data_IF_793895886825
#
_entry.id   IF_793895886825
#
_cell.length_a   1.000
_cell.length_b   1.000
_cell.length_c   1.000
_cell.angle_alpha   90.00
_cell.angle_beta   90.00
_cell.angle_gamma   90.00
#
_symmetry.space_group_name_H-M   'P 1'
#
loop_
_entity.id
_entity.type
_entity.pdbx_description
1 polymer ?
#
# COMPACT_ATOMS: atom_id res chain seq x y z
N UNK A 1 53.86 12.73 -30.02
CA UNK A 1 53.01 12.01 -29.63
C UNK A 1 52.65 12.30 -28.72
N UNK A 2 51.22 12.68 -28.77
CA UNK A 2 50.34 13.16 -27.17
C UNK A 2 49.91 12.17 -26.36
N UNK A 3 49.83 11.60 -25.11
CA UNK A 3 49.26 10.78 -24.50
C UNK A 3 47.78 10.83 -24.38
N UNK A 4 47.13 9.52 -24.52
CA UNK A 4 45.40 9.96 -24.32
C UNK A 4 45.42 9.70 -22.33
N UNK A 5 44.42 10.20 -22.12
CA UNK A 5 43.97 10.09 -20.56
C UNK A 5 43.09 9.11 -20.92
N UNK A 6 43.39 7.89 -19.67
CA UNK A 6 42.61 6.77 -19.23
C UNK A 6 40.93 7.08 -18.69
N UNK A 7 39.74 6.38 -19.11
CA UNK A 7 38.56 6.13 -18.71
C UNK A 7 39.21 5.93 -17.50
N UNK A 8 38.35 6.22 -16.05
CA UNK A 8 38.12 5.46 -14.66
C UNK A 8 36.75 4.86 -15.33
N UNK A 9 36.45 3.44 -15.04
CA UNK A 9 35.29 3.06 -14.89
C UNK A 9 34.54 3.03 -13.48
N UNK A 10 33.46 3.54 -13.36
CA UNK A 10 32.82 3.96 -12.41
C UNK A 10 31.69 2.72 -11.57
N UNK A 11 31.87 1.28 -12.20
CA UNK A 11 31.78 0.30 -12.17
C UNK A 11 31.47 -0.28 -10.47
N UNK A 12 32.74 -0.17 -9.98
CA UNK A 12 33.43 -1.12 -8.79
C UNK A 12 32.99 -0.45 -7.37
N UNK A 13 32.91 0.90 -7.70
CA UNK A 13 32.97 1.12 -6.34
C UNK A 13 31.08 1.38 -5.41
N UNK A 14 30.02 0.89 -6.58
CA UNK A 14 28.66 0.53 -5.85
C UNK A 14 28.33 -0.62 -5.95
N UNK A 15 28.73 -1.72 -5.99
CA UNK A 15 28.67 -3.14 -6.08
C UNK A 15 29.28 -3.41 -4.55
N UNK A 16 30.76 -2.58 -4.31
CA UNK A 16 31.30 -2.85 -2.76
C UNK A 16 30.90 -2.36 -1.64
N UNK A 17 29.88 -1.28 -1.77
CA UNK A 17 28.85 -0.48 -0.52
C UNK A 17 27.36 -1.73 -0.35
N UNK A 18 26.83 -1.95 -1.73
CA UNK A 18 25.99 -2.87 -1.34
C UNK A 18 26.04 -4.03 -0.78
N UNK A 19 27.11 -5.01 -0.98
CA UNK A 19 27.69 -5.91 -0.29
C UNK A 19 28.43 -5.64 1.17
N UNK A 20 28.52 -4.25 1.32
CA UNK A 20 28.92 -4.15 2.82
C UNK A 20 27.64 -3.73 3.65
N UNK A 21 26.50 -3.01 3.06
CA UNK A 21 25.30 -2.78 3.71
C UNK A 21 24.57 -4.49 3.82
N UNK A 22 24.32 -5.08 2.92
CA UNK A 22 23.67 -6.33 3.53
C UNK A 22 24.60 -7.13 4.64
N UNK A 23 26.04 -7.03 4.49
CA UNK A 23 26.42 -7.75 6.00
C UNK A 23 26.56 -7.31 7.01
N UNK A 24 26.03 -5.82 7.22
CA UNK A 24 25.66 -4.67 8.42
C UNK A 24 24.45 -5.27 8.78
N UNK A 25 23.15 -5.67 7.69
CA UNK A 25 21.66 -6.18 8.22
C UNK A 25 22.04 -7.59 8.81
N UNK A 26 22.64 -8.49 8.55
CA UNK A 26 22.50 -9.77 9.50
C UNK A 26 23.37 -9.50 10.47
N UNK A 27 24.10 -8.74 10.65
CA UNK A 27 24.85 -8.28 12.18
C UNK A 27 23.69 -7.94 13.61
N UNK A 28 22.84 -6.82 12.94
CA UNK A 28 22.22 -6.44 13.59
C UNK A 28 20.72 -7.13 13.77
N UNK A 29 20.45 -7.88 12.87
CA UNK A 29 19.19 -9.18 13.51
C UNK A 29 19.35 -9.69 14.84
N UNK A 30 20.75 -10.19 14.87
CA UNK A 30 21.38 -11.34 15.79
C UNK A 30 21.52 -10.50 17.09
N UNK A 31 21.79 -9.09 17.48
CA UNK A 31 21.61 -8.92 18.63
C UNK A 31 20.49 -8.01 19.12
N UNK A 32 19.07 -8.24 18.54
CA UNK A 32 17.86 -7.99 18.83
C UNK A 32 17.56 -9.30 19.84
N UNK A 33 17.75 -10.20 19.12
CA UNK A 33 17.45 -11.89 19.72
C UNK A 33 17.70 -11.88 21.23
N UNK A 34 18.52 -11.13 21.67
CA UNK A 34 19.33 -11.36 23.23
C UNK A 34 18.61 -10.87 24.25
N UNK A 35 17.73 -10.23 23.97
CA UNK A 35 17.62 -9.04 25.41
C UNK A 35 16.14 -9.41 25.39
N UNK A 36 15.31 -10.31 25.09
CA UNK A 36 13.72 -11.03 25.09
C UNK A 36 13.73 -12.15 25.63
N UNK A 37 14.78 -12.69 26.77
CA UNK A 37 14.74 -13.91 27.20
C UNK A 37 14.96 -13.20 29.36
N UNK A 38 13.87 -13.02 29.61
CA UNK A 38 13.44 -12.80 30.81
C UNK A 38 11.95 -11.89 31.31
N UNK A 39 10.86 -13.16 31.01
CA UNK A 39 9.63 -12.74 31.56
C UNK A 39 8.98 -13.84 32.45
N UNK A 40 9.54 -14.33 33.87
CA UNK A 40 8.56 -15.44 34.65
C UNK A 40 6.92 -15.34 33.83
N UNK A 41 6.15 -16.74 33.49
CA UNK A 41 5.22 -16.75 33.33
C UNK A 41 4.40 -16.91 35.15
N UNK A 42 3.34 -16.15 35.76
CA UNK A 42 2.42 -16.96 37.21
C UNK A 42 1.41 -17.25 36.12
N UNK A 43 0.86 -18.73 36.99
CA UNK A 43 0.03 -19.64 36.68
C UNK A 43 -1.14 -19.10 37.84
N UNK A 44 -2.04 -18.67 37.18
CA UNK A 44 -3.47 -19.07 37.67
C UNK A 44 -4.67 -19.15 36.95
N UNK A 45 -4.68 -20.40 36.60
CA UNK A 45 -6.04 -21.54 35.91
C UNK A 45 -7.42 -20.56 36.52
N UNK A 46 -8.09 -20.33 35.71
CA UNK A 46 -9.69 -21.02 35.66
C UNK A 46 -10.66 -21.03 34.76
N UNK A 47 -10.70 -22.24 34.59
CA UNK A 47 -11.47 -23.19 33.59
C UNK A 47 -13.17 -22.41 33.77
N UNK A 48 -13.19 -22.00 32.44
CA UNK A 48 -14.97 -21.48 32.47
C UNK A 48 -15.01 -22.38 31.07
N UNK A 49 -15.83 -23.72 31.12
CA UNK A 49 -16.38 -24.23 29.87
C UNK A 49 -17.55 -23.15 29.81
N UNK A 50 -17.70 -22.92 28.05
CA UNK A 50 -18.79 -22.58 27.58
C UNK A 50 -18.95 -23.50 26.21
N UNK A 51 -19.56 -24.17 26.34
CA UNK A 51 -20.51 -25.52 25.47
C UNK A 51 -21.19 -24.72 24.57
N UNK A 52 -20.56 -23.97 23.29
CA UNK A 52 -21.11 -23.36 22.46
C UNK A 52 -21.19 -24.26 20.23
N UNK A 53 -22.30 -24.60 20.12
CA UNK A 53 -22.45 -25.23 18.89
C UNK A 53 -21.10 -24.69 17.53
N UNK A 54 -20.75 -25.69 17.17
CA UNK A 54 -19.77 -25.87 16.09
C UNK A 54 -20.76 -25.07 15.15
N UNK A 55 -20.88 -23.93 14.15
CA UNK A 55 -21.65 -23.27 12.90
C UNK A 55 -20.06 -23.45 12.09
N UNK A 56 -19.92 -24.07 11.28
CA UNK A 56 -19.06 -24.22 9.69
C UNK A 56 -19.92 -23.03 8.99
N UNK A 57 -19.39 -21.87 9.52
CA UNK A 57 -19.02 -20.91 8.80
C UNK A 57 -17.83 -20.17 8.93
N UNK A 58 -17.17 -19.83 7.36
CA UNK A 58 -15.99 -19.36 7.57
C UNK A 58 -16.19 -18.02 7.87
N UNK A 59 -16.08 -17.21 9.44
CA UNK A 59 -16.31 -16.51 9.79
C UNK A 59 -15.48 -15.20 8.80
N UNK A 60 -16.25 -14.22 8.03
CA UNK A 60 -15.47 -13.17 7.54
C UNK A 60 -14.87 -12.04 8.40
N UNK A 61 -13.86 -12.02 8.51
CA UNK A 61 -13.28 -11.00 9.37
C UNK A 61 -13.91 -9.52 9.21
N UNK A 62 -14.31 -8.78 9.93
CA UNK A 62 -14.25 -7.66 10.15
C UNK A 62 -13.41 -6.43 9.77
N UNK A 63 -13.92 -6.08 8.31
CA UNK A 63 -12.58 -5.42 7.91
C UNK A 63 -12.30 -4.24 8.24
N UNK A 64 -12.92 -3.82 9.50
CA UNK A 64 -12.20 -2.48 10.41
C UNK A 64 -11.29 -3.45 11.34
N UNK A 65 -11.29 -4.39 11.23
CA UNK A 65 -10.51 -5.11 12.31
C UNK A 65 -8.86 -5.33 11.94
N UNK A 66 -8.02 -4.42 12.85
CA UNK A 66 -6.64 -4.20 12.32
C UNK A 66 -6.12 -5.82 12.63
N UNK A 67 -5.41 -6.31 11.34
CA UNK A 67 -4.61 -7.38 11.09
C UNK A 67 -3.28 -7.27 10.75
N UNK A 68 -2.54 -7.97 11.26
CA UNK A 68 -0.95 -8.36 10.86
C UNK A 68 -1.46 -9.28 9.43
N UNK A 69 -0.71 -8.88 8.06
CA UNK A 69 -0.65 -9.79 7.12
C UNK A 69 0.51 -11.12 7.36
N UNK A 70 -0.32 -11.96 7.00
CA UNK A 70 -0.09 -13.77 7.05
C UNK A 70 -0.04 -14.59 6.01
N UNK A 71 0.36 -14.30 5.13
CA UNK A 71 0.03 -15.22 3.57
C UNK A 71 1.34 -16.74 3.19
N UNK A 72 0.33 -17.59 2.71
CA UNK A 72 1.24 -18.53 2.16
C UNK A 72 2.57 -18.11 0.87
N UNK A 73 2.68 -16.93 0.26
CA UNK A 73 3.60 -16.11 -0.69
C UNK A 73 4.15 -15.53 -0.07
N UNK A 74 3.89 -14.68 0.83
CA UNK A 74 4.69 -13.43 1.41
C UNK A 74 4.20 -13.53 3.48
N UNK A 75 4.91 -14.04 3.86
CA UNK A 75 4.87 -15.03 5.74
C UNK A 75 4.87 -13.32 6.61
N UNK A 76 4.43 -13.49 7.48
CA UNK A 76 4.10 -12.49 8.46
C UNK A 76 5.31 -11.96 9.30
N UNK A 77 6.49 -12.92 9.20
CA UNK A 77 7.69 -12.27 9.41
C UNK A 77 8.40 -11.32 8.14
N UNK A 78 8.05 -12.24 6.75
CA UNK A 78 8.38 -11.03 5.90
C UNK A 78 7.92 -9.85 5.83
N UNK A 79 6.35 -9.64 5.89
CA UNK A 79 5.68 -8.26 6.12
C UNK A 79 6.36 -7.49 7.00
N UNK A 80 6.31 -7.88 8.29
CA UNK A 80 6.92 -7.29 9.45
C UNK A 80 7.91 -6.76 9.24
N UNK A 81 9.01 -7.19 8.54
CA UNK A 81 10.49 -6.51 7.97
C UNK A 81 10.43 -5.88 7.20
N UNK A 82 9.43 -5.71 6.11
CA UNK A 82 9.20 -5.39 4.99
C UNK A 82 8.12 -3.82 5.63
N UNK A 83 7.25 -3.87 6.53
CA UNK A 83 6.96 -2.88 7.32
C UNK A 83 8.23 -1.91 7.84
N UNK A 84 8.75 -2.59 8.78
CA UNK A 84 10.05 -2.10 9.53
C UNK A 84 10.76 -1.31 8.78
N UNK A 85 11.16 -1.90 7.55
CA UNK A 85 12.25 -0.84 6.27
C UNK A 85 11.39 0.56 5.68
N UNK A 86 9.82 0.46 5.75
CA UNK A 86 9.18 1.59 5.48
C UNK A 86 9.09 2.33 6.43
N UNK A 87 8.98 1.87 7.89
CA UNK A 87 9.51 3.35 8.91
C UNK A 87 10.50 3.48 9.34
N UNK A 88 11.78 2.70 8.65
CA UNK A 88 12.97 3.75 8.94
C UNK A 88 12.98 4.36 7.69
N UNK A 89 12.51 3.79 6.33
CA UNK A 89 12.39 4.90 5.14
C UNK A 89 11.89 6.56 5.96
N UNK A 90 10.37 6.25 5.88
CA UNK A 90 9.76 7.62 6.68
C UNK A 90 10.12 8.52 7.38
N UNK A 91 11.39 7.80 8.61
CA UNK A 91 12.38 8.30 9.57
C UNK A 91 13.27 9.34 9.07
N UNK A 92 13.67 9.13 7.65
CA UNK A 92 14.53 9.42 6.86
C UNK A 92 13.86 10.48 6.33
N UNK A 93 12.68 10.91 5.82
CA UNK A 93 12.05 11.68 5.10
C UNK A 93 10.91 12.90 6.12
N UNK A 94 11.95 13.78 6.52
CA UNK A 94 10.96 14.72 7.34
C UNK A 94 10.28 15.79 6.77
N UNK A 95 9.96 16.17 5.11
CA UNK A 95 9.93 17.10 4.43
C UNK A 95 8.57 16.30 3.39
N UNK A 96 8.31 14.87 3.31
CA UNK A 96 7.51 14.38 3.09
C UNK A 96 5.96 15.28 2.66
N UNK A 97 5.58 15.35 1.17
CA UNK A 97 4.57 16.37 1.86
C UNK A 97 3.38 15.37 0.69
N UNK A 98 3.95 14.12 0.12
CA UNK A 98 2.73 13.37 -0.93
C UNK A 98 3.34 11.47 -0.17
N UNK A 99 1.67 11.31 0.73
CA UNK A 99 2.40 10.09 0.75
C UNK A 99 1.07 9.31 -0.33
N UNK A 100 1.45 7.76 -0.76
CA UNK A 100 0.94 6.79 -1.06
C UNK A 100 0.42 5.76 -0.59
N UNK A 101 -0.60 5.31 0.02
CA UNK A 101 -0.61 4.23 1.18
C UNK A 101 -1.80 3.08 0.45
N UNK A 102 -1.23 2.17 0.06
CA UNK A 102 -1.99 1.14 -0.29
C UNK A 102 -1.15 -0.60 -0.28
N UNK A 103 -2.00 -1.05 -1.66
CA UNK A 103 -0.93 -2.55 -1.89
C UNK A 103 0.20 -2.56 -2.83
N UNK A 104 0.08 -3.73 -3.49
CA UNK A 104 1.29 -4.09 -4.65
C UNK A 104 0.83 -2.59 -5.87
N UNK A 105 0.19 -2.37 -6.07
CA UNK A 105 -0.20 -1.57 -6.81
C UNK A 105 0.34 -0.05 -6.80
N UNK A 106 0.33 0.41 -5.38
CA UNK A 106 1.09 1.37 -4.97
C UNK A 106 2.62 1.12 -4.90
N UNK A 107 2.92 0.00 -4.20
CA UNK A 107 4.40 -0.62 -4.29
C UNK A 107 4.92 -0.60 -5.54
N UNK A 108 4.09 -0.66 -6.66
CA UNK A 108 4.80 -0.89 -8.07
C UNK A 108 5.08 0.58 -8.46
N UNK A 109 4.49 1.75 -8.12
CA UNK A 109 5.68 3.22 -8.69
C UNK A 109 6.49 2.94 -8.20
N UNK A 110 7.61 1.86 -7.54
CA UNK A 110 8.81 2.20 -7.27
C UNK A 110 9.95 0.82 -7.91
N UNK A 111 9.10 0.57 -9.06
CA UNK A 111 9.31 -0.80 -9.96
C UNK A 111 8.51 -0.33 -11.82
N UNK A 112 7.47 -0.90 -11.61
CA UNK A 112 7.25 -0.30 -13.46
C UNK A 112 6.42 1.16 -13.43
N UNK A 113 6.18 1.56 -12.43
CA UNK A 113 6.00 2.99 -11.82
C UNK A 113 7.15 3.82 -12.20
N UNK A 114 8.45 3.34 -11.61
CA UNK A 114 9.36 4.11 -11.43
C UNK A 114 10.00 5.65 -12.42
N UNK A 115 9.43 5.30 -13.74
CA UNK A 115 9.88 6.71 -14.71
C UNK A 115 8.78 7.71 -14.60
N UNK A 116 8.05 7.62 -14.62
CA UNK A 116 6.61 8.22 -14.01
C UNK A 116 6.59 8.79 -12.55
N UNK A 117 6.95 7.92 -11.76
CA UNK A 117 7.29 8.45 -10.24
C UNK A 117 8.27 9.58 -10.30
N UNK A 118 9.53 9.64 -10.58
CA UNK A 118 10.35 10.33 -10.39
C UNK A 118 9.78 11.58 -11.02
N UNK A 119 9.62 11.82 -12.86
CA UNK A 119 8.88 12.75 -13.69
C UNK A 119 7.67 13.84 -12.44
N UNK A 120 6.99 12.77 -12.05
CA UNK A 120 5.51 13.45 -11.91
C UNK A 120 5.34 13.74 -10.62
N UNK A 121 6.46 12.89 -9.40
CA UNK A 121 6.10 13.33 -7.51
C UNK A 121 7.70 13.74 -7.14
N UNK A 122 8.54 13.46 -7.67
CA UNK A 122 9.75 13.45 -6.94
C UNK A 122 10.33 14.98 -6.34
N UNK A 123 9.14 15.96 -6.97
CA UNK A 123 9.60 17.37 -6.40
C UNK A 123 9.00 17.65 -5.07
N UNK A 124 7.68 16.76 -4.79
CA UNK A 124 6.77 16.67 -3.28
C UNK A 124 7.78 15.68 -2.46
N UNK A 125 8.76 15.01 -2.59
CA UNK A 125 9.52 14.42 -1.92
C UNK A 125 8.72 13.34 -1.01
N UNK A 126 7.74 12.14 -1.79
CA UNK A 126 6.97 11.31 -1.78
C UNK A 126 7.61 10.14 -1.08
N UNK A 127 6.55 10.03 -0.06
CA UNK A 127 6.79 8.32 0.48
C UNK A 127 5.60 7.57 -0.24
N UNK A 128 6.25 6.69 -0.52
CA UNK A 128 5.33 5.26 -1.03
C UNK A 128 5.51 3.83 0.22
N UNK A 129 4.30 3.87 0.46
CA UNK A 129 4.12 3.01 1.65
C UNK A 129 3.01 1.87 0.91
N UNK A 130 3.16 1.40 -0.10
CA UNK A 130 2.33 -0.03 -0.55
C UNK A 130 3.44 -1.10 -0.01
N UNK A 131 2.23 -1.94 0.38
CA UNK A 131 2.94 -3.47 0.66
C UNK A 131 2.25 -4.56 -0.15
N UNK A 132 2.86 -5.58 -1.18
CA UNK A 132 1.95 -6.64 -1.65
C UNK A 132 1.25 -6.95 -0.62
N UNK A 133 -0.12 -7.32 -1.50
CA UNK A 133 -0.87 -8.41 -0.74
C UNK A 133 -2.04 -7.64 0.09
N UNK A 134 -1.63 -6.36 0.51
CA UNK A 134 -2.28 -5.56 1.91
C UNK A 134 -3.72 -5.70 1.50
N UNK A 135 -4.50 -5.86 2.38
CA UNK A 135 -6.22 -5.95 2.27
C UNK A 135 -6.39 -4.77 3.00
N UNK A 136 -7.42 -3.86 3.10
CA UNK A 136 -7.76 -3.32 4.21
C UNK A 136 -7.92 -3.22 5.74
N UNK A 137 -7.82 -4.20 6.65
CA UNK A 137 -7.19 -4.67 7.82
C UNK A 137 -5.80 -4.63 7.70
N UNK A 138 -5.12 -4.79 7.08
CA UNK A 138 -3.27 -4.61 7.38
C UNK A 138 -3.21 -3.21 6.95
N UNK A 139 -3.44 -2.48 6.40
CA UNK A 139 -3.30 -1.50 5.90
C UNK A 139 -4.01 -0.30 7.20
N UNK A 140 -4.65 -1.24 8.26
CA UNK A 140 -5.41 -0.44 9.59
C UNK A 140 -4.62 -0.93 10.49
N UNK A 141 -4.21 -1.93 10.71
CA UNK A 141 -2.62 -2.64 11.04
C UNK A 141 -1.69 -1.59 11.26
N UNK A 142 -0.96 -1.51 9.95
CA UNK A 142 0.12 -0.40 9.65
C UNK A 142 0.19 0.64 10.52
N UNK A 143 -1.12 1.53 9.69
CA UNK A 143 -1.59 2.76 10.62
C UNK A 143 -1.45 2.52 12.28
N UNK A 144 -2.18 1.66 12.75
CA UNK A 144 -1.73 1.41 13.75
C UNK A 144 -0.54 0.93 14.73
N UNK A 145 0.29 0.77 13.98
CA UNK A 145 1.74 0.56 14.70
C UNK A 145 2.78 1.59 13.93
N UNK A 146 2.33 2.92 14.26
CA UNK A 146 3.28 4.02 13.82
C UNK A 146 3.79 4.59 12.00
N UNK A 147 2.53 4.13 11.13
CA UNK A 147 3.02 4.12 9.39
C UNK A 147 3.41 5.47 9.35
N UNK A 148 1.62 6.06 10.17
CA UNK A 148 1.88 7.60 9.78
C UNK A 148 2.52 8.30 10.21
N UNK A 149 3.27 8.08 11.98
CA UNK A 149 3.68 8.60 12.99
C UNK A 149 4.91 9.85 12.30
N UNK A 150 5.07 11.19 12.91
CA UNK A 150 6.01 12.01 12.74
C UNK A 150 5.81 12.68 11.32
N UNK A 151 5.21 12.29 10.77
CA UNK A 151 4.75 12.93 9.44
C UNK A 151 3.65 14.26 9.31
N UNK A 152 3.69 15.12 8.09
CA UNK A 152 2.27 15.66 8.29
C UNK A 152 2.09 16.25 6.65
N UNK A 153 2.59 15.11 6.19
CA UNK A 153 2.13 15.13 4.37
C UNK A 153 0.85 16.41 3.91
N UNK A 154 0.85 16.99 3.24
CA UNK A 154 -0.05 17.97 2.43
C UNK A 154 -1.21 16.72 1.96
N UNK A 155 -0.27 15.70 1.38
CA UNK A 155 -1.49 14.52 0.97
C UNK A 155 -1.83 13.70 0.65
N UNK A 156 -2.42 12.39 1.65
CA UNK A 156 -2.06 10.76 1.24
C UNK A 156 -3.14 10.90 0.13
N UNK A 157 -2.14 9.86 -0.94
CA UNK A 157 -3.18 9.55 -2.20
C UNK A 157 -3.44 7.72 -1.37
N UNK A 158 -4.87 7.25 -1.66
CA UNK A 158 -4.88 5.98 -0.80
C UNK A 158 -5.96 5.34 -1.97
N UNK A 159 -5.11 3.97 -2.16
CA UNK A 159 -5.64 3.18 -3.04
C UNK A 159 -5.67 1.84 -2.43
N UNK A 160 -6.79 1.13 -1.88
CA UNK A 160 -6.88 -0.43 -0.81
C UNK A 160 -8.11 -0.83 -1.51
N UNK A 161 -8.37 -2.47 -1.67
CA UNK A 161 -9.48 -2.53 -1.44
C UNK A 161 -9.48 -3.75 -2.48
N UNK A 162 -8.48 -3.53 -3.83
CA UNK A 162 -8.70 -5.44 -4.63
C UNK A 162 -8.29 -6.72 -3.99
N UNK A 163 -7.78 -6.81 -3.20
CA UNK A 163 -6.92 -7.74 -2.09
C UNK A 163 -8.46 -8.52 -1.45
N UNK A 164 -9.23 -7.57 -0.90
CA UNK A 164 -10.17 -7.87 -0.10
C UNK A 164 -11.36 -8.44 -0.38
N UNK A 165 -11.37 -8.23 -1.67
CA UNK A 165 -12.14 -9.44 -3.09
C UNK A 165 -11.31 -10.53 -3.42
N UNK A 166 -10.42 -10.31 -3.54
CA UNK A 166 -9.06 -10.95 -4.72
C UNK A 166 -8.90 -11.97 -3.63
N UNK A 167 -8.70 -12.09 -2.63
CA UNK A 167 -7.69 -12.81 -2.08
C UNK A 167 -8.43 -13.74 -0.36
N UNK A 168 -9.27 -12.94 0.17
CA UNK A 168 -10.28 -12.71 1.05
C UNK A 168 -11.77 -13.29 0.61
N UNK A 169 -12.05 -13.31 -1.07
CA UNK A 169 -13.68 -12.89 -1.68
C UNK A 169 -14.41 -12.35 -0.36
N UNK A 170 -14.33 -10.86 0.47
CA UNK A 170 -15.19 -10.11 0.89
C UNK A 170 -16.03 -10.21 -0.17
N UNK A 171 -16.87 -9.38 -0.05
CA UNK A 171 -18.08 -8.28 -0.91
C UNK A 171 -17.19 -6.84 -1.37
N UNK A 172 -17.49 -5.96 -2.14
CA UNK A 172 -17.24 -4.46 -2.18
C UNK A 172 -17.90 -3.85 -1.20
N UNK A 173 -19.22 -3.98 -0.63
CA UNK A 173 -20.02 -3.22 0.26
C UNK A 173 -19.14 -3.62 1.68
N UNK A 174 -18.15 -4.92 1.93
CA UNK A 174 -18.04 -5.32 3.15
C UNK A 174 -16.35 -4.44 2.80
N UNK A 175 -15.45 -4.57 1.66
CA UNK A 175 -14.19 -3.61 1.83
C UNK A 175 -14.32 -2.58 1.43
N UNK A 176 -15.56 -1.56 1.46
CA UNK A 176 -15.62 -0.16 1.24
C UNK A 176 -15.74 0.22 2.74
N UNK A 177 -16.56 -0.52 3.87
CA UNK A 177 -16.04 -0.35 4.89
C UNK A 177 -14.94 -0.47 5.47
N UNK A 178 -13.93 -1.48 5.11
CA UNK A 178 -12.34 -1.49 5.48
C UNK A 178 -11.98 0.36 4.89
N UNK A 179 -12.22 0.36 4.16
CA UNK A 179 -11.42 1.93 3.38
C UNK A 179 -12.36 2.95 4.45
N UNK A 180 -13.30 2.80 4.51
CA UNK A 180 -13.95 4.11 5.20
C UNK A 180 -13.01 3.96 6.93
N UNK A 181 -12.87 2.91 7.47
CA UNK A 181 -12.29 3.37 9.00
C UNK A 181 -11.02 3.35 8.37
N UNK A 182 -10.04 3.00 7.57
CA UNK A 182 -8.71 3.50 6.95
C UNK A 182 -8.49 4.69 7.11
N UNK A 183 -10.24 6.02 5.91
CA UNK A 183 -10.00 6.98 6.14
C UNK A 183 -10.21 7.78 7.71
N UNK A 184 -11.23 7.33 8.35
CA UNK A 184 -11.58 7.86 9.32
C UNK A 184 -9.68 7.77 10.80
N UNK A 185 -8.73 6.42 9.89
CA UNK A 185 -7.73 6.17 11.19
C UNK A 185 -6.84 7.63 10.31
N UNK A 186 -6.93 7.70 9.61
CA UNK A 186 -5.94 9.03 8.61
C UNK A 186 -5.96 10.15 8.85
N UNK A 187 -7.41 10.54 9.01
CA UNK A 187 -7.95 11.90 9.33
C UNK A 187 -7.70 12.05 10.99
N UNK A 188 -7.77 11.05 11.97
CA UNK A 188 -7.71 11.13 13.54
C UNK A 188 -6.12 11.26 13.59
N UNK A 189 -5.22 10.73 13.09
CA UNK A 189 -3.72 10.47 13.23
C UNK A 189 -3.52 11.91 12.31
N UNK A 190 -3.57 12.12 11.01
CA UNK A 190 -3.40 13.50 10.39
C UNK A 190 -4.12 14.46 10.08
N UNK A 191 -4.85 15.64 10.98
CA UNK A 191 -5.90 16.21 10.73
C UNK A 191 -5.95 17.23 9.62
N UNK A 192 -4.81 17.71 9.36
CA UNK A 192 -4.52 18.78 8.11
C UNK A 192 -4.30 18.05 6.65
N UNK A 193 -3.89 16.80 6.96
CA UNK A 193 -3.59 16.29 5.45
C UNK A 193 -4.83 15.92 4.57
N UNK A 194 -4.80 16.31 3.40
CA UNK A 194 -6.12 16.00 2.53
C UNK A 194 -5.58 14.68 2.24
N UNK A 195 -7.15 13.56 1.71
CA UNK A 195 -6.86 12.39 1.37
C UNK A 195 -7.38 12.65 -0.60
N UNK A 196 -6.67 12.37 -0.55
CA UNK A 196 -6.95 11.98 -2.48
C UNK A 196 -7.18 10.53 -1.96
N UNK A 197 -8.33 9.80 -2.54
CA UNK A 197 -9.21 8.36 -2.15
C UNK A 197 -9.62 8.29 -4.00
N UNK A 198 -8.32 7.21 -4.18
CA UNK A 198 -8.43 6.71 -5.47
C UNK A 198 -9.81 5.41 -5.44
N UNK A 199 -10.78 5.34 -6.81
CA UNK A 199 -11.27 4.52 -6.82
C UNK A 199 -10.62 3.13 -7.17
N UNK A 200 -10.87 1.88 -6.81
CA UNK A 200 -10.00 0.92 -6.78
C UNK A 200 -9.82 0.71 -8.53
N UNK A 201 -8.97 0.41 -9.03
CA UNK A 201 -9.15 0.39 -10.58
C UNK A 201 -9.60 -1.28 -10.88
N UNK A 202 -10.45 -1.40 -11.86
CA UNK A 202 -11.08 -2.17 -12.56
C UNK A 202 -9.41 -3.35 -12.56
N UNK A 203 -10.25 -5.02 -12.37
CA UNK A 203 -9.58 -6.08 -12.68
C UNK A 203 -9.97 -6.68 -13.38
N UNK A 204 -9.42 -8.29 -14.12
CA UNK A 204 -9.90 -8.74 -15.15
C UNK A 204 -9.98 -8.19 -16.13
N UNK A 205 -10.34 -9.08 -16.79
CA UNK A 205 -10.00 -8.37 -18.95
C UNK A 205 -11.20 -8.18 -19.48
N UNK A 206 -12.28 -9.22 -18.84
CA UNK A 206 -13.84 -9.14 -19.53
C UNK A 206 -14.66 -8.06 -18.02
N UNK A 207 -15.40 -7.16 -18.76
CA UNK A 207 -16.29 -6.33 -17.97
C UNK A 207 -17.51 -7.06 -17.03
N UNK A 208 -17.99 -7.71 -16.99
CA UNK A 208 -18.42 -8.31 -16.51
C UNK A 208 -18.48 -9.74 -15.44
N UNK A 209 -17.37 -9.64 -15.09
CA UNK A 209 -16.86 -10.47 -13.79
C UNK A 209 -17.18 -10.23 -12.95
N UNK A 210 -17.66 -11.66 -11.37
CA UNK A 210 -17.70 -10.81 -10.10
C UNK A 210 -16.89 -9.96 -10.04
N UNK A 211 -15.58 -9.71 -10.39
CA UNK A 211 -14.47 -8.72 -9.56
C UNK A 211 -14.92 -7.80 -10.16
N UNK A 212 -15.21 -7.55 -11.17
CA UNK A 212 -15.96 -6.31 -11.57
C UNK A 212 -17.11 -5.63 -10.91
N UNK A 213 -17.80 -6.63 -10.83
CA UNK A 213 -19.15 -6.11 -10.10
C UNK A 213 -18.56 -5.67 -8.79
N UNK A 214 -17.92 -6.93 -8.42
CA UNK A 214 -17.75 -6.45 -6.29
C UNK A 214 -16.67 -5.39 -6.44
N UNK A 215 -15.97 -4.83 -7.23
CA UNK A 215 -15.08 -3.69 -7.59
C UNK A 215 -16.26 -1.92 -7.44
N UNK A 216 -17.21 -2.25 -8.29
CA UNK A 216 -17.88 -1.50 -8.99
C UNK A 216 -19.01 -1.07 -7.30
N UNK A 217 -19.46 -2.24 -6.94
CA UNK A 217 -19.97 -2.10 -5.12
C UNK A 217 -19.24 -1.55 -4.30
N UNK A 218 -17.63 -1.70 -4.12
CA UNK A 218 -16.55 -0.90 -3.50
C UNK A 218 -16.80 0.70 -3.37
N UNK A 219 -16.20 0.82 -5.13
CA UNK A 219 -16.17 2.43 -5.17
C UNK A 219 -17.13 2.95 -5.14
N UNK A 220 -18.50 2.47 -5.53
CA UNK A 220 -19.92 3.23 -5.26
C UNK A 220 -19.83 3.23 -3.79
N UNK A 221 -19.67 2.39 -2.93
CA UNK A 221 -19.55 2.65 -1.50
C UNK A 221 -18.33 3.72 -0.79
N UNK A 222 -17.39 4.04 -1.31
CA UNK A 222 -16.24 4.74 -1.36
C UNK A 222 -16.00 6.01 -1.95
N UNK A 223 -17.35 6.52 -2.63
CA UNK A 223 -17.27 7.58 -3.66
C UNK A 223 -18.28 8.27 -2.18
N UNK A 224 -18.82 7.91 -1.69
CA UNK A 224 -19.97 8.58 -0.68
C UNK A 224 -18.82 9.38 0.28
N UNK A 225 -17.59 8.94 0.79
CA UNK A 225 -16.63 9.44 1.43
C UNK A 225 -16.07 10.90 0.94
N UNK A 226 -16.56 11.03 -0.20
CA UNK A 226 -16.18 12.56 -0.70
C UNK A 226 -16.82 13.91 0.29
N UNK A 227 -16.24 14.77 0.25
CA UNK A 227 -16.34 16.23 1.53
C UNK A 227 -16.48 17.09 0.53
N UNK A 228 -15.39 17.04 -0.48
CA UNK A 228 -14.56 18.26 -1.25
C UNK A 228 -13.72 19.13 -0.04
N UNK A 229 -13.46 18.51 1.20
CA UNK A 229 -12.57 19.73 1.84
C UNK A 229 -11.59 18.80 2.59
N UNK A 230 -11.50 17.15 2.99
CA UNK A 230 -10.72 16.22 4.30
C UNK A 230 -10.27 15.24 2.91
N UNK A 231 -11.67 15.02 2.23
CA UNK A 231 -11.49 13.74 1.28
C UNK A 231 -12.10 14.10 0.41
N UNK A 232 -11.22 14.00 -0.77
CA UNK A 232 -11.60 14.23 -2.44
C UNK A 232 -11.24 12.70 -2.82
N UNK A 233 -12.33 12.23 -3.66
CA UNK A 233 -12.70 10.84 -4.54
C UNK A 233 -12.47 11.40 -6.15
N UNK A 234 -11.80 10.08 -6.31
CA UNK A 234 -11.17 10.36 -7.81
C UNK A 234 -11.15 9.14 -8.57
N UNK A 235 -12.35 9.04 -9.42
CA UNK A 235 -12.44 7.86 -10.16
C UNK A 235 -12.15 7.70 -11.91
N UNK A 236 -10.50 7.34 -11.53
CA UNK A 236 -9.58 6.64 -12.96
C UNK A 236 -9.91 5.83 -13.64
N UNK A 237 -10.80 4.70 -13.73
CA UNK A 237 -11.08 3.97 -14.54
C UNK A 237 -11.23 3.76 -15.84
N UNK A 238 -12.19 4.80 -16.42
CA UNK A 238 -12.31 4.84 -17.53
C UNK A 238 -11.11 5.35 -18.42
N UNK A 239 -10.04 6.01 -17.88
CA UNK A 239 -8.54 5.98 -18.24
C UNK A 239 -8.00 4.60 -18.80
N UNK A 240 -8.38 4.07 -18.06
CA UNK A 240 -7.82 2.14 -18.73
C UNK A 240 -8.65 1.31 -19.26
N UNK A 241 -10.05 1.77 -19.25
CA UNK A 241 -11.04 1.00 -20.17
C UNK A 241 -10.93 0.80 -21.52
N UNK A 242 -11.35 0.00 -22.99
CA UNK A 242 -11.45 0.01 -24.10
C UNK A 242 -12.66 0.40 -24.20
N UNK A 243 -12.99 0.57 -25.22
CA UNK A 243 -15.28 1.70 -25.51
C UNK A 243 -16.03 0.39 -25.27
N UNK A 244 -15.32 -0.92 -25.16
CA UNK A 244 -16.26 -2.22 -24.92
C UNK A 244 -16.20 -2.35 -23.12
N UNK A 245 -15.56 -1.82 -22.54
CA UNK A 245 -15.07 -1.81 -21.43
C UNK A 245 -14.26 -2.86 -20.81
N UNK A 246 -13.20 -3.86 -21.81
CA UNK A 246 -12.82 -4.42 -21.42
C UNK A 246 -11.47 -4.48 -20.93
N UNK A 247 -10.62 -4.73 -20.32
CA UNK A 247 -9.29 -4.16 -19.95
C UNK A 247 -8.26 -4.83 -20.54
N UNK A 248 -7.12 -3.68 -21.14
CA UNK A 248 -5.98 -3.70 -22.41
C UNK A 248 -4.66 -4.60 -21.39
N UNK A 249 -4.28 -5.73 -22.24
CA UNK A 249 -3.10 -6.30 -21.67
C UNK A 249 -1.95 -5.54 -21.44
N UNK A 250 -2.02 -4.61 -22.50
CA UNK A 250 -0.62 -3.96 -22.56
C UNK A 250 -0.71 -2.58 -21.28
N UNK A 251 -1.85 -2.51 -20.72
CA UNK A 251 -1.54 -2.08 -19.68
C UNK A 251 -1.41 -2.58 -18.37
N UNK A 252 -2.42 -4.05 -18.62
CA UNK A 252 -2.58 -4.53 -17.11
C UNK A 252 -2.37 -6.26 -17.60
N UNK A 253 -1.05 -6.37 -17.87
CA UNK A 253 -0.53 -7.77 -18.37
C UNK A 253 -0.72 -9.30 -17.62
N UNK A 254 -1.62 -9.23 -16.18
CA UNK A 254 -2.07 -10.02 -15.08
C UNK A 254 -3.29 -9.75 -15.33
N UNK A 255 -3.95 -8.30 -16.10
CA UNK A 255 -5.48 -8.47 -15.70
C UNK A 255 -5.60 -7.53 -14.03
N UNK A 256 -4.47 -7.38 -13.54
CA UNK A 256 -4.06 -6.81 -12.36
C UNK A 256 -3.28 -6.00 -11.99
N UNK A 257 -2.11 -5.74 -11.72
CA UNK A 257 -1.09 -4.94 -12.14
C UNK A 257 -0.70 -4.48 -12.90
N UNK A 258 -0.40 -3.01 -13.12
CA UNK A 258 -0.11 -1.92 -14.23
C UNK A 258 1.37 -2.09 -14.73
N UNK A 259 1.44 -2.40 -16.17
CA UNK A 259 2.32 -2.08 -16.89
C UNK A 259 2.79 -0.43 -16.79
N UNK A 260 4.25 -0.09 -16.80
CA UNK A 260 4.76 1.28 -17.12
C UNK A 260 3.99 2.07 -17.54
N UNK A 261 3.45 1.97 -18.85
CA UNK A 261 2.65 2.76 -19.66
C UNK A 261 1.28 3.28 -19.04
N UNK A 262 0.91 1.96 -18.12
CA UNK A 262 -0.45 2.57 -17.63
C UNK A 262 0.04 3.33 -15.85
N UNK A 263 1.12 3.33 -15.66
CA UNK A 263 1.37 3.68 -14.41
C UNK A 263 1.48 5.39 -14.89
N UNK A 264 2.29 5.82 -16.08
CA UNK A 264 2.45 6.96 -16.92
C UNK A 264 0.80 7.70 -17.44
N UNK A 265 -0.22 6.34 -17.85
CA UNK A 265 -1.38 7.70 -17.42
C UNK A 265 -2.44 7.27 -16.13
N UNK A 266 -2.00 6.72 -15.60
CA UNK A 266 -2.01 7.17 -14.17
C UNK A 266 -1.38 8.58 -13.58
N UNK A 267 -0.70 8.63 -13.60
CA UNK A 267 0.16 9.99 -12.94
C UNK A 267 -0.22 11.06 -13.70
N UNK A 268 -0.77 11.33 -15.45
CA UNK A 268 -1.21 12.55 -16.22
C UNK A 268 -2.53 12.49 -15.80
N UNK A 269 -3.68 11.32 -15.18
CA UNK A 269 -4.56 11.28 -15.00
C UNK A 269 -5.10 12.61 -13.70
N UNK A 270 -3.97 11.74 -12.68
CA UNK A 270 -4.13 12.29 -11.55
C UNK A 270 -3.86 13.72 -11.07
N UNK A 271 -3.26 14.04 -12.19
CA UNK A 271 -1.95 15.51 -11.78
C UNK A 271 -2.73 16.79 -11.60
N UNK A 272 -3.98 16.54 -12.03
CA UNK A 272 -4.55 18.27 -12.13
C UNK A 272 -5.15 18.21 -10.73
N UNK A 273 -5.95 16.89 -10.07
CA UNK A 273 -6.83 17.04 -8.55
C UNK A 273 -5.59 17.43 -7.47
N UNK A 274 -4.17 16.31 -8.19
CA UNK A 274 -3.43 16.23 -7.04
C UNK A 274 -2.75 18.02 -6.81
N UNK A 275 -2.21 18.36 -7.92
CA UNK A 275 -2.07 20.18 -7.61
C UNK A 275 -3.11 20.96 -7.42
N UNK A 276 -4.39 21.08 -7.26
CA UNK A 276 -5.40 21.92 -6.15
C UNK A 276 -5.36 21.64 -4.88
N UNK A 277 -4.78 19.71 -4.50
CA UNK A 277 -4.59 19.65 -3.14
C UNK A 277 -3.40 19.76 -2.53
N UNK A 278 -2.25 19.88 -3.45
CA UNK A 278 -0.89 20.30 -2.59
C UNK A 278 -0.50 22.01 -2.76
N UNK A 279 -1.22 22.95 -3.23
CA UNK A 279 -1.54 24.84 -3.43
C UNK A 279 -2.42 24.78 -2.26
#
# INVERSE_FOLDING_TARGET
>A
MPCKPGVLQKGDAYTTVVDAMNKLSVIMAAAILSVLGAVKADDTSKTNEVTGKKGNGVGMSDPCVAQAQDKPWFSGSDWLAHHAELLARRDRLHDTQLVFLGDSITAGWLTDGRAAWERYFAHYNPLNLGISGDETSHVLWRIEHGELDGITPRVVVLLIGTNDIGNSGQSGEDAAKGVRCIVQKIRASLPATRILLLAVFPRDEQPHTKFRREIHALNAGISTLHDGRTVYYLDLSSTFLNADGSLPRDLFPDTLHLSAKAYEMWAKAMMPTLRQLTE
#
